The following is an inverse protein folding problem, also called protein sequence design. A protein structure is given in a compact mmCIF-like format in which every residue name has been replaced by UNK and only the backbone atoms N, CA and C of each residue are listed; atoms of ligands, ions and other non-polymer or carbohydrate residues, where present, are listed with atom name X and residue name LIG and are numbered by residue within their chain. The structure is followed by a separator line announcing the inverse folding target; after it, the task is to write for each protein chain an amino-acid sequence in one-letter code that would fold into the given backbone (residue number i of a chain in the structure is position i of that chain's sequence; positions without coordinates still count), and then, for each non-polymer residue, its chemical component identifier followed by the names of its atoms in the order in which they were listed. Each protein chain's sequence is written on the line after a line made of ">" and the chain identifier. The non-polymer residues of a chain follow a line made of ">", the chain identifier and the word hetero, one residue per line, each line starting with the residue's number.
data_IF_627662248932
#
_entry.id   IF_627662248932
#
_cell.length_a   1.000
_cell.length_b   1.000
_cell.length_c   1.000
_cell.angle_alpha   90.00
_cell.angle_beta   90.00
_cell.angle_gamma   90.00
#
_symmetry.space_group_name_H-M   'P 1'
#
loop_
_entity.id
_entity.type
_entity.pdbx_description
1 polymer ?
#
# COMPACT_ATOMS: atom_id res chain seq x y z
N UNK A 1 -2.92 2.56 -26.17
CA UNK A 1 -3.85 2.35 -24.51
C UNK A 1 -3.20 3.34 -23.51
N UNK A 2 -3.70 4.64 -23.44
CA UNK A 2 -3.19 5.31 -22.34
C UNK A 2 -3.07 5.07 -20.72
N UNK A 3 -1.98 3.81 -19.81
CA UNK A 3 -1.95 3.82 -19.24
C UNK A 3 -2.20 4.97 -18.06
N UNK A 4 -3.63 5.21 -17.73
CA UNK A 4 -3.35 6.68 -16.51
C UNK A 4 -2.40 6.50 -15.84
N UNK A 5 -1.09 7.31 -15.12
CA UNK A 5 0.07 6.86 -14.32
C UNK A 5 -0.90 6.53 -12.67
N UNK A 6 -0.45 6.05 -12.08
CA UNK A 6 -1.14 5.75 -10.98
C UNK A 6 -1.39 6.88 -10.09
N UNK A 7 -2.10 6.82 -9.25
CA UNK A 7 -2.51 8.20 -8.90
C UNK A 7 -1.18 8.16 -7.18
N UNK A 8 -0.95 9.55 -6.64
CA UNK A 8 0.02 9.58 -5.30
C UNK A 8 -0.81 8.03 -4.50
N UNK A 9 -1.91 7.99 -3.89
CA UNK A 9 -2.63 7.51 -3.67
C UNK A 9 -2.18 5.46 -3.95
N UNK A 10 -2.86 5.49 -4.76
CA UNK A 10 -2.42 3.76 -5.49
C UNK A 10 -0.86 3.90 -5.30
N UNK A 11 0.27 4.75 -5.91
CA UNK A 11 1.84 4.41 -5.44
C UNK A 11 1.84 4.02 -3.71
N UNK A 12 1.37 5.22 -2.98
CA UNK A 12 1.55 4.73 -1.41
C UNK A 12 1.48 3.59 -1.12
N UNK A 13 -0.07 3.20 -1.87
CA UNK A 13 -0.29 1.73 -1.28
C UNK A 13 0.07 0.46 -1.63
N UNK A 14 0.68 0.90 -2.75
CA UNK A 14 1.81 -0.56 -3.39
C UNK A 14 3.15 0.21 -2.26
N UNK A 15 3.40 0.86 -2.20
CA UNK A 15 4.89 0.88 -1.46
C UNK A 15 4.79 0.71 -0.07
N UNK A 16 3.47 0.88 1.10
CA UNK A 16 3.34 0.13 2.20
C UNK A 16 3.32 -1.45 1.77
N UNK A 17 2.43 -2.16 0.95
CA UNK A 17 2.45 -3.32 0.53
C UNK A 17 3.94 -3.79 0.71
N UNK A 18 4.47 -3.39 -0.38
CA UNK A 18 6.20 -3.46 -0.50
C UNK A 18 6.67 -3.59 0.99
N UNK A 19 6.86 -2.13 1.53
CA UNK A 19 7.19 -2.13 3.11
C UNK A 19 7.01 -3.07 4.34
N UNK A 20 5.54 -3.86 4.00
CA UNK A 20 5.10 -4.44 4.57
C UNK A 20 5.28 -6.15 4.62
N UNK A 21 5.38 -6.17 3.59
CA UNK A 21 6.00 -7.54 2.78
C UNK A 21 7.74 -7.73 2.89
N UNK A 22 8.66 -6.57 3.10
CA UNK A 22 10.03 -6.87 3.42
C UNK A 22 10.89 -6.70 2.28
N UNK A 23 10.04 -6.37 0.96
CA UNK A 23 10.96 -6.30 -0.35
C UNK A 23 12.51 -5.60 -0.60
N UNK A 24 12.35 -4.90 0.44
CA UNK A 24 13.76 -3.92 0.36
C UNK A 24 13.38 -2.56 1.76
N UNK A 25 15.11 -1.93 1.55
CA UNK A 25 14.96 -0.71 2.55
C UNK A 25 14.29 -0.24 2.28
N UNK A 26 13.60 0.94 3.18
CA UNK A 26 12.27 2.17 2.67
C UNK A 26 13.10 2.87 1.86
N UNK A 27 14.28 3.42 1.52
CA UNK A 27 14.39 4.54 1.01
C UNK A 27 14.39 4.28 -0.47
N UNK A 28 14.63 2.71 -0.72
CA UNK A 28 14.28 2.16 -2.18
C UNK A 28 13.14 2.17 -2.48
N UNK A 29 12.28 1.30 -1.71
CA UNK A 29 10.76 1.11 -1.89
C UNK A 29 10.21 2.89 -2.17
N UNK A 30 10.31 3.89 -1.84
CA UNK A 30 9.67 5.17 -1.61
C UNK A 30 10.22 5.57 -2.88
N UNK A 31 11.27 5.59 -3.49
CA UNK A 31 12.09 5.85 -4.33
C UNK A 31 11.58 5.41 -5.47
N UNK A 32 11.25 3.89 -5.46
CA UNK A 32 11.54 3.13 -7.17
C UNK A 32 9.63 3.43 -7.20
N UNK A 33 8.88 3.31 -5.71
CA UNK A 33 7.48 4.48 -6.15
C UNK A 33 6.83 5.65 -6.44
N UNK A 34 8.05 6.25 -6.78
CA UNK A 34 8.28 8.25 -6.49
C UNK A 34 7.17 8.33 -5.22
N UNK A 35 7.01 8.02 -4.17
CA UNK A 35 6.50 8.44 -3.62
C UNK A 35 7.40 9.15 -2.21
N UNK A 36 6.64 9.51 -1.49
CA UNK A 36 7.39 10.14 -0.51
C UNK A 36 7.05 9.84 1.16
N UNK A 37 8.16 10.32 2.17
CA UNK A 37 6.84 9.91 3.62
C UNK A 37 5.95 10.74 3.97
N UNK A 38 5.96 11.84 4.00
CA UNK A 38 4.90 12.86 3.56
C UNK A 38 3.26 12.16 2.76
N UNK A 39 3.70 11.41 1.87
CA UNK A 39 2.86 10.86 0.92
C UNK A 39 1.94 9.32 1.95
N UNK A 40 2.61 8.86 2.23
CA UNK A 40 3.10 7.51 3.45
C UNK A 40 1.78 7.88 4.57
N UNK A 41 2.02 9.21 5.01
CA UNK A 41 1.83 9.73 6.61
C UNK A 41 0.22 9.84 6.07
N UNK A 42 -0.05 10.79 4.66
CA UNK A 42 -1.25 11.04 4.19
C UNK A 42 -2.17 10.12 4.01
N UNK A 43 -1.19 9.04 3.71
CA UNK A 43 -2.29 7.35 3.25
C UNK A 43 -2.35 7.02 3.88
N UNK A 44 -2.15 6.87 5.21
CA UNK A 44 -1.77 6.07 6.58
C UNK A 44 -3.05 5.20 6.81
N UNK A 45 -4.09 6.12 6.79
CA UNK A 45 -5.20 6.01 7.11
C UNK A 45 -5.94 4.70 5.87
N UNK A 46 -5.90 5.57 4.90
CA UNK A 46 -6.34 4.52 3.85
C UNK A 46 -5.75 2.81 3.78
N UNK A 47 -4.42 2.72 3.95
CA UNK A 47 -3.83 1.27 3.90
C UNK A 47 -4.38 0.55 5.70
N UNK A 48 -4.62 1.43 6.62
CA UNK A 48 -5.19 0.31 7.67
C UNK A 48 -6.05 0.28 7.47
N UNK A 49 -7.28 0.80 6.80
CA UNK A 49 -8.77 0.17 6.10
C UNK A 49 -8.39 -0.79 5.15
N UNK A 50 -7.74 -0.60 4.52
CA UNK A 50 -7.31 -1.92 3.50
C UNK A 50 -6.82 -3.24 4.22
N UNK A 51 -6.42 -3.19 5.35
CA UNK A 51 -5.59 -4.01 5.87
C UNK A 51 -6.94 -4.79 7.00
N UNK A 52 -7.54 -3.84 7.65
CA UNK A 52 -8.80 -4.19 8.22
C UNK A 52 -9.41 -4.99 7.16
N UNK A 53 -9.96 -4.60 5.93
CA UNK A 53 -11.01 -5.55 5.10
C UNK A 53 -10.28 -6.95 4.73
N UNK A 54 -9.24 -6.66 4.51
CA UNK A 54 -8.22 -7.83 4.21
C UNK A 54 -8.95 -9.23 4.95
N UNK A 55 -7.94 -8.45 6.60
CA UNK A 55 -8.08 -9.38 7.69
C UNK A 55 -10.03 -9.96 7.59
N UNK A 56 -10.52 -9.14 7.66
CA UNK A 56 -12.17 -9.89 7.67
C UNK A 56 -12.26 -10.81 6.64
N UNK A 57 -12.31 -10.68 5.47
CA UNK A 57 -12.36 -11.69 4.21
C UNK A 57 -11.74 -12.83 4.52
N UNK A 58 -10.02 -12.85 5.18
CA UNK A 58 -9.48 -13.85 5.10
C UNK A 58 -10.90 -14.78 6.18
N UNK A 59 -11.15 -14.04 7.72
CA UNK A 59 -11.99 -14.60 8.76
C UNK A 59 -13.21 -15.07 8.04
N UNK A 60 -13.75 -14.52 7.24
CA UNK A 60 -15.01 -15.12 6.48
C UNK A 60 -14.71 -16.23 5.55
N UNK A 61 -13.62 -16.33 5.02
CA UNK A 61 -13.16 -17.80 4.40
C UNK A 61 -12.70 -18.74 4.96
N UNK A 62 -12.35 -18.83 6.53
CA UNK A 62 -11.98 -19.94 7.65
C UNK A 62 -12.98 -20.82 7.63
N UNK A 63 -14.20 -19.88 7.71
CA UNK A 63 -15.25 -19.89 8.30
C UNK A 63 -16.19 -20.48 7.20
N UNK A 64 -15.87 -20.87 5.93
CA UNK A 64 -16.93 -21.71 4.69
C UNK A 64 -16.00 -22.99 4.35
#
# INVERSE_FOLDING_TARGET
>A
MRISPLSTLHRSLIAFSALHLGYGPRAIVLATHQVTEADLHRHQADWQRLQALRNADQANNELR
#
